data_IF_481393022455
#
_entry.id   IF_481393022455
#
_cell.length_a   1.000
_cell.length_b   1.000
_cell.length_c   1.000
_cell.angle_alpha   90.00
_cell.angle_beta   90.00
_cell.angle_gamma   90.00
#
_symmetry.space_group_name_H-M   'P 1'
#
loop_
_entity.id
_entity.type
_entity.pdbx_description
1 polymer ?
#
# COMPACT_ATOMS: atom_id res chain seq x y z
N UNK A 1 28.96 19.34 -17.25
CA UNK A 1 27.38 19.00 -18.71
C UNK A 1 27.65 17.71 -19.11
N UNK A 2 26.65 16.66 -19.07
CA UNK A 2 26.72 15.63 -19.91
C UNK A 2 26.06 16.40 -21.44
N UNK A 3 27.18 16.24 -21.92
CA UNK A 3 26.81 16.25 -23.58
C UNK A 3 25.89 15.05 -24.21
N UNK A 4 24.38 15.47 -24.55
CA UNK A 4 23.63 14.54 -25.15
C UNK A 4 24.11 13.08 -26.21
N UNK A 5 25.20 13.83 -26.99
CA UNK A 5 25.64 13.45 -27.75
C UNK A 5 26.51 12.29 -27.76
N UNK A 6 27.09 11.78 -26.50
CA UNK A 6 28.03 10.78 -25.99
C UNK A 6 27.26 9.84 -25.47
N UNK A 7 25.64 9.46 -25.46
CA UNK A 7 25.00 8.50 -24.25
C UNK A 7 24.61 7.74 -25.19
N UNK A 8 25.04 6.67 -25.62
CA UNK A 8 24.96 5.10 -25.99
C UNK A 8 23.64 4.72 -24.88
N UNK A 9 22.58 4.76 -25.81
CA UNK A 9 21.99 3.98 -24.95
C UNK A 9 21.55 2.42 -25.57
N UNK A 10 21.75 1.36 -24.09
CA UNK A 10 21.88 -0.48 -24.66
C UNK A 10 20.35 -0.42 -24.30
N UNK A 11 19.53 -0.69 -24.36
CA UNK A 11 18.13 -1.13 -23.99
C UNK A 11 18.69 -3.04 -23.15
N UNK A 12 17.95 -2.70 -22.11
CA UNK A 12 18.01 -4.17 -21.40
C UNK A 12 16.48 -5.05 -21.33
N UNK A 13 16.63 -6.24 -21.58
CA UNK A 13 15.58 -6.69 -21.55
C UNK A 13 15.18 -6.44 -19.90
N UNK A 14 13.65 -6.50 -20.22
CA UNK A 14 12.82 -6.17 -19.19
C UNK A 14 12.90 -7.78 -17.97
N UNK A 15 13.75 -7.75 -17.07
CA UNK A 15 13.58 -8.99 -15.91
C UNK A 15 11.73 -9.21 -15.72
N UNK A 16 11.57 -10.74 -15.74
CA UNK A 16 10.11 -10.90 -15.15
C UNK A 16 8.91 -10.35 -16.05
N UNK A 17 9.19 -10.40 -17.00
CA UNK A 17 8.52 -9.74 -18.46
C UNK A 17 7.64 -10.83 -18.43
N UNK A 18 6.32 -10.59 -18.01
CA UNK A 18 4.96 -11.48 -18.08
C UNK A 18 4.46 -11.31 -19.56
N UNK A 19 4.70 -12.00 -20.63
CA UNK A 19 4.13 -12.35 -22.01
C UNK A 19 2.97 -12.97 -22.31
N UNK A 20 1.62 -12.68 -21.19
CA UNK A 20 0.49 -13.05 -21.36
C UNK A 20 -0.37 -13.18 -23.06
N UNK A 21 -0.81 -14.65 -23.27
CA UNK A 21 -1.40 -14.49 -24.29
C UNK A 21 -2.85 -13.57 -24.21
N UNK A 22 -3.85 -13.52 -25.30
CA UNK A 22 -4.52 -12.14 -25.32
C UNK A 22 -5.85 -13.45 -24.50
N UNK A 23 -5.40 -14.37 -24.07
CA UNK A 23 -6.88 -15.03 -23.58
C UNK A 23 -6.44 -15.31 -21.60
N UNK A 24 -4.98 -15.48 -21.53
CA UNK A 24 -4.19 -15.59 -20.27
C UNK A 24 -4.82 -14.13 -19.67
N UNK A 25 -4.17 -12.94 -20.22
CA UNK A 25 -4.43 -11.44 -20.52
C UNK A 25 -6.01 -11.27 -19.79
N UNK A 26 -7.33 -11.83 -20.53
CA UNK A 26 -8.46 -11.69 -20.30
C UNK A 26 -8.99 -12.43 -19.12
N UNK A 27 -8.33 -13.75 -18.81
CA UNK A 27 -8.29 -15.02 -17.23
C UNK A 27 -7.82 -13.88 -16.20
N UNK A 28 -6.60 -13.51 -16.10
CA UNK A 28 -6.14 -12.15 -15.29
C UNK A 28 -6.87 -11.49 -14.74
N UNK A 29 -7.67 -10.03 -15.90
CA UNK A 29 -8.36 -9.59 -15.76
C UNK A 29 -9.51 -9.34 -14.94
N UNK A 30 -10.11 -10.49 -15.28
CA UNK A 30 -11.78 -11.10 -14.69
C UNK A 30 -10.92 -11.83 -13.15
N UNK A 31 -9.92 -12.16 -12.74
CA UNK A 31 -9.84 -12.55 -12.01
C UNK A 31 -9.23 -11.30 -10.78
N UNK A 32 -8.63 -10.26 -11.20
CA UNK A 32 -8.55 -9.16 -10.67
C UNK A 32 -9.72 -8.37 -9.93
N UNK A 33 -10.34 -8.67 -11.73
CA UNK A 33 -12.24 -8.00 -11.62
C UNK A 33 -12.60 -8.44 -10.21
N UNK A 34 -12.57 -9.86 -9.99
CA UNK A 34 -13.61 -10.61 -8.69
C UNK A 34 -12.89 -10.17 -7.30
N UNK A 35 -11.78 -10.03 -7.49
CA UNK A 35 -11.39 -9.56 -5.87
C UNK A 35 -11.36 -8.13 -6.00
N UNK A 36 -11.60 -7.15 -6.77
CA UNK A 36 -11.77 -5.30 -6.60
C UNK A 36 -12.74 -5.17 -6.31
N UNK A 37 -14.08 -5.97 -6.78
CA UNK A 37 -15.26 -6.38 -6.33
C UNK A 37 -15.47 -6.31 -5.25
N UNK A 38 -15.19 -7.36 -3.84
CA UNK A 38 -15.09 -7.48 -2.91
C UNK A 38 -14.81 -6.53 -1.68
N UNK A 39 -14.54 -5.51 -2.39
CA UNK A 39 -13.50 -4.46 -1.92
C UNK A 39 -14.56 -3.06 -1.24
N UNK A 40 -15.02 -2.75 -0.01
CA UNK A 40 -16.17 -2.18 0.40
C UNK A 40 -15.25 -1.18 1.35
N UNK A 41 -16.21 0.07 1.19
CA UNK A 41 -16.02 1.33 2.16
C UNK A 41 -16.41 0.90 3.54
N UNK A 42 -15.08 0.40 4.41
CA UNK A 42 -15.42 -0.26 5.63
C UNK A 42 -15.09 1.01 6.92
N UNK A 43 -16.25 1.22 8.00
CA UNK A 43 -15.64 2.19 9.13
C UNK A 43 -15.41 1.61 10.33
N UNK A 44 -15.84 0.06 10.47
CA UNK A 44 -16.70 -0.41 11.76
C UNK A 44 -15.43 -1.57 11.66
N UNK A 45 -14.59 -1.95 12.38
CA UNK A 45 -13.35 -2.38 12.52
C UNK A 45 -13.24 -3.73 13.59
N UNK A 46 -13.01 -5.35 13.07
CA UNK A 46 -12.84 -5.88 13.82
C UNK A 46 -11.76 -5.85 15.25
N UNK A 47 -12.13 -5.92 16.63
CA UNK A 47 -10.37 -6.07 17.69
C UNK A 47 -10.09 -7.74 17.05
N UNK A 48 -9.80 -7.80 16.08
CA UNK A 48 -8.80 -9.00 15.63
C UNK A 48 -7.40 -8.56 15.36
N UNK A 49 -6.40 -9.21 16.03
CA UNK A 49 -4.78 -9.14 15.74
C UNK A 49 -4.31 -8.92 14.12
N UNK A 50 -3.90 -8.46 13.48
CA UNK A 50 -3.22 -8.47 12.45
C UNK A 50 -2.09 -8.93 12.30
N UNK A 51 -1.40 -10.16 11.96
CA UNK A 51 0.08 -10.50 12.13
C UNK A 51 0.69 -10.03 11.09
N UNK A 52 2.32 -9.88 11.97
CA UNK A 52 2.85 -9.15 11.45
C UNK A 52 3.27 -9.37 9.91
N UNK A 53 3.80 -10.49 8.98
CA UNK A 53 3.15 -11.45 7.97
C UNK A 53 2.66 -10.38 7.07
N UNK A 54 1.48 -10.03 7.42
CA UNK A 54 0.44 -10.02 6.46
C UNK A 54 0.84 -7.93 6.33
N UNK A 55 1.16 -7.64 7.50
CA UNK A 55 1.84 -6.23 7.48
C UNK A 55 2.74 -6.07 6.73
N UNK A 56 3.62 -6.72 6.51
CA UNK A 56 4.84 -6.75 5.90
C UNK A 56 5.01 -6.96 4.27
N UNK A 57 3.64 -8.22 3.84
CA UNK A 57 3.40 -7.96 2.37
C UNK A 57 2.92 -7.13 1.80
N UNK A 58 1.65 -6.33 2.40
CA UNK A 58 1.28 -5.02 2.32
C UNK A 58 2.30 -4.03 1.98
N UNK A 59 3.34 -3.68 2.94
CA UNK A 59 4.41 -2.91 2.76
C UNK A 59 5.48 -3.04 1.70
N UNK A 60 5.15 -4.70 1.02
CA UNK A 60 6.46 -5.03 0.00
C UNK A 60 5.66 -4.39 -0.97
N UNK A 61 4.19 -4.88 -1.05
CA UNK A 61 3.51 -4.46 -2.41
C UNK A 61 3.59 -3.16 -2.51
N UNK A 62 3.41 -2.28 -1.45
CA UNK A 62 3.53 -0.67 -1.34
C UNK A 62 4.78 -0.18 -2.16
N UNK A 63 5.76 -1.16 -1.59
CA UNK A 63 7.09 -0.74 -2.01
C UNK A 63 7.23 -1.02 -3.88
N UNK A 64 6.48 -1.35 -4.12
CA UNK A 64 6.34 -1.56 -5.66
C UNK A 64 6.47 -0.71 -6.44
N UNK A 65 5.91 0.39 -5.87
CA UNK A 65 5.07 1.59 -7.04
C UNK A 65 6.35 2.11 -7.62
N UNK A 66 5.88 2.59 -8.86
CA UNK A 66 7.10 3.58 -9.87
C UNK A 66 7.44 4.51 -8.84
N UNK A 67 8.76 5.24 -8.64
CA UNK A 67 9.32 6.36 -8.73
C UNK A 67 10.09 7.07 -9.60
N UNK A 68 9.81 8.51 -9.59
CA UNK A 68 11.06 8.55 -10.66
C UNK A 68 12.61 8.49 -10.77
N UNK A 69 13.18 8.14 -11.37
CA UNK A 69 14.62 7.55 -11.22
C UNK A 69 14.49 6.69 -10.53
N UNK A 70 13.40 6.02 -10.19
CA UNK A 70 13.76 4.85 -8.98
C UNK A 70 14.14 5.39 -7.97
N UNK A 71 14.14 5.84 -7.13
CA UNK A 71 14.55 6.36 -6.74
C UNK A 71 14.08 5.78 -5.00
N UNK A 72 13.00 5.63 -4.92
CA UNK A 72 12.20 4.88 -3.84
C UNK A 72 12.09 5.52 -2.64
N UNK A 73 11.84 6.72 -2.97
CA UNK A 73 11.78 7.46 -1.16
C UNK A 73 11.13 7.27 -0.06
N UNK A 74 10.44 6.52 -0.15
CA UNK A 74 9.22 5.91 0.85
C UNK A 74 10.82 5.37 1.95
N UNK A 75 9.36 5.83 3.25
CA UNK A 75 10.16 4.78 4.46
C UNK A 75 7.92 4.54 4.87
N UNK A 76 8.57 2.86 5.15
CA UNK A 76 7.38 2.49 6.25
C UNK A 76 8.09 2.24 7.84
N UNK A 77 6.80 2.95 8.45
CA UNK A 77 6.72 2.47 9.68
C UNK A 77 5.72 1.93 10.40
N UNK A 78 5.75 0.81 11.07
CA UNK A 78 4.78 -0.19 11.21
C UNK A 78 4.39 0.01 12.59
N UNK A 79 3.20 0.76 13.52
CA UNK A 79 3.49 0.79 15.01
C UNK A 79 1.74 -0.12 15.14
N UNK A 80 2.53 -1.02 16.08
CA UNK A 80 1.40 -2.12 17.10
C UNK A 80 1.31 -1.65 17.96
N UNK A 81 1.51 -0.92 19.30
CA UNK A 81 1.98 -0.65 20.74
C UNK A 81 0.99 0.25 20.53
N UNK A 82 -0.09 0.23 21.16
CA UNK A 82 -1.15 0.80 21.49
C UNK A 82 -1.06 2.11 22.20
N UNK A 83 0.29 2.25 23.15
CA UNK A 83 0.69 3.45 23.52
C UNK A 83 1.02 4.45 22.67
N UNK A 84 2.27 3.99 22.07
CA UNK A 84 2.61 4.90 20.80
C UNK A 84 1.47 5.06 19.65
N UNK A 85 0.30 4.49 19.27
CA UNK A 85 -0.74 4.32 18.62
C UNK A 85 -1.32 6.23 19.18
N UNK A 86 -1.67 5.83 20.17
CA UNK A 86 -2.30 7.18 20.96
C UNK A 86 -1.64 8.48 21.12
N UNK A 87 -0.72 8.19 21.17
CA UNK A 87 0.69 9.59 20.92
C UNK A 87 0.13 10.34 19.80
N UNK A 88 0.58 9.48 18.48
CA UNK A 88 0.07 9.84 17.23
C UNK A 88 -1.22 10.39 16.63
N UNK A 89 -2.26 9.76 17.68
CA UNK A 89 -3.65 10.28 16.57
C UNK A 89 -4.00 10.93 17.58
N UNK A 90 -3.70 11.64 19.06
CA UNK A 90 -4.04 12.67 19.48
C UNK A 90 -3.43 14.20 18.99
N UNK A 91 -2.95 14.19 18.29
CA UNK A 91 -2.31 15.38 17.94
C UNK A 91 -3.09 15.76 16.69
N UNK A 92 -3.40 14.69 15.79
CA UNK A 92 -4.31 14.99 14.67
C UNK A 92 -5.49 15.30 14.95
N UNK A 93 -5.74 14.75 15.98
CA UNK A 93 -7.91 15.03 16.56
C UNK A 93 -7.64 16.46 16.52
N UNK A 94 -6.90 16.98 16.81
CA UNK A 94 -6.80 18.26 17.37
C UNK A 94 -6.35 19.63 16.46
N UNK A 95 -5.78 19.29 15.52
CA UNK A 95 -6.20 20.06 14.10
C UNK A 95 -6.58 19.89 13.15
N UNK A 96 -7.57 18.98 13.12
CA UNK A 96 -9.06 18.39 12.29
C UNK A 96 -10.31 18.97 12.65
N UNK A 97 -10.86 19.33 13.64
CA UNK A 97 -11.65 19.98 14.41
C UNK A 97 -12.81 19.21 14.84
N UNK A 98 -12.78 17.87 13.79
CA UNK A 98 -13.81 17.18 13.86
C UNK A 98 -13.43 16.16 15.25
N UNK A 99 -14.74 16.52 16.08
CA UNK A 99 -15.45 15.34 17.16
C UNK A 99 -16.11 14.25 16.27
N UNK A 100 -14.83 13.10 16.51
CA UNK A 100 -15.00 12.07 16.47
C UNK A 100 -15.59 11.08 17.84
N UNK A 101 -16.45 10.95 18.46
CA UNK A 101 -17.02 10.59 19.42
C UNK A 101 -16.72 9.27 19.40
N UNK A 102 -15.89 9.20 20.24
CA UNK A 102 -15.60 7.41 20.44
C UNK A 102 -16.73 6.20 20.57
N UNK A 103 -16.88 5.43 19.70
CA UNK A 103 -17.77 4.40 20.51
C UNK A 103 -17.41 3.83 21.54
N UNK A 104 -18.05 2.97 22.97
CA UNK A 104 -17.52 2.70 24.11
C UNK A 104 -17.48 0.97 23.64
N UNK A 105 -16.02 0.74 24.03
CA UNK A 105 -16.51 -0.62 24.61
C UNK A 105 -17.52 -1.80 24.52
N UNK A 106 -18.54 -1.79 24.09
CA UNK A 106 -19.45 -2.96 24.15
C UNK A 106 -18.96 -4.19 25.04
N UNK A 107 -18.96 -4.36 26.56
CA UNK A 107 -18.76 -5.27 26.97
C UNK A 107 -19.78 -5.69 27.22
N UNK A 108 -19.33 -7.11 27.08
CA UNK A 108 -20.05 -8.07 26.77
C UNK A 108 -18.88 -9.52 26.74
#
# INVERSE_FOLDING_TARGET
MFAKDNITYEPVDLPDRLDYSAEQSLAEALAFHDRMKQRHTVRDYADRPVSKEVIEACIRTAGTAPSGANHQPWHFVAISDPAMKRRFVMPLRKRSGASMTAVPAANG
#
